data_IF_201005472196
#
_entry.id   IF_201005472196
#
_cell.length_a   1.000
_cell.length_b   1.000
_cell.length_c   1.000
_cell.angle_alpha   90.00
_cell.angle_beta   90.00
_cell.angle_gamma   90.00
#
_symmetry.space_group_name_H-M   'P 1'
#
loop_
_entity.id
_entity.type
_entity.pdbx_description
1 polymer ?
#
# COMPACT_ATOMS: atom_id res chain seq x y z
N UNK A 1 10.66 5.68 21.02
CA UNK A 1 11.49 4.98 19.73
C UNK A 1 11.67 6.26 18.95
N UNK A 2 13.33 6.03 18.66
CA UNK A 2 13.57 7.66 18.05
C UNK A 2 12.59 7.62 16.20
N UNK A 3 12.78 8.93 15.84
CA UNK A 3 12.44 9.01 14.15
C UNK A 3 12.63 7.77 13.42
N UNK A 4 13.87 8.05 13.34
CA UNK A 4 15.07 7.22 12.42
C UNK A 4 14.70 5.89 12.40
N UNK A 5 14.59 5.02 13.47
CA UNK A 5 13.82 3.88 13.70
C UNK A 5 12.39 3.52 13.41
N UNK A 6 11.60 4.82 13.57
CA UNK A 6 9.98 4.64 13.25
C UNK A 6 9.86 4.81 11.54
N UNK A 7 10.48 5.62 11.16
CA UNK A 7 11.02 5.46 9.09
C UNK A 7 11.31 4.01 8.82
N UNK A 8 12.34 3.78 9.16
CA UNK A 8 12.65 2.62 9.21
C UNK A 8 11.70 1.20 9.05
N UNK A 9 11.18 1.59 9.65
CA UNK A 9 9.51 0.49 10.12
C UNK A 9 8.86 0.74 9.15
N UNK A 10 8.57 2.10 9.27
CA UNK A 10 7.45 2.35 7.80
C UNK A 10 7.74 1.85 6.89
N UNK A 11 8.76 2.33 6.12
CA UNK A 11 9.62 1.78 5.05
C UNK A 11 9.45 0.49 4.68
N UNK A 12 9.72 0.06 5.90
CA UNK A 12 9.24 -2.07 5.85
C UNK A 12 8.11 -2.36 5.46
N UNK A 13 7.01 -1.74 5.99
CA UNK A 13 5.84 -2.05 6.36
C UNK A 13 5.19 -1.02 4.76
N UNK A 14 6.08 -0.21 4.08
CA UNK A 14 5.64 0.41 3.00
C UNK A 14 5.81 -0.67 2.00
N UNK A 15 6.97 -0.89 1.71
CA UNK A 15 7.64 -2.07 0.97
C UNK A 15 6.84 -3.42 0.80
N UNK A 16 6.32 -3.78 2.09
CA UNK A 16 5.17 -4.72 1.82
C UNK A 16 4.22 -4.53 1.45
N UNK A 17 3.29 -3.56 1.85
CA UNK A 17 2.16 -3.08 1.22
C UNK A 17 1.83 -2.41 -0.17
N UNK A 18 3.37 -2.06 -0.51
CA UNK A 18 3.66 -2.23 -2.19
C UNK A 18 3.72 -3.37 -3.00
N UNK A 19 4.48 -4.44 -2.08
CA UNK A 19 4.36 -5.72 -3.39
C UNK A 19 3.01 -6.37 -2.94
N UNK A 20 2.23 -6.37 -1.75
CA UNK A 20 0.98 -6.95 -1.44
C UNK A 20 -0.07 -6.28 -3.16
N UNK A 21 0.25 -4.91 -2.81
CA UNK A 21 -0.81 -3.87 -4.29
C UNK A 21 -0.32 -4.47 -5.37
N UNK A 22 0.44 -4.40 -5.76
CA UNK A 22 1.00 -5.08 -6.70
C UNK A 22 0.43 -6.43 -7.45
N UNK A 23 0.97 -7.13 -6.56
CA UNK A 23 0.45 -8.28 -6.80
C UNK A 23 -1.56 -8.38 -6.96
N UNK A 24 -1.79 -7.70 -5.83
CA UNK A 24 -3.25 -7.71 -6.09
C UNK A 24 -3.74 -6.95 -7.46
N UNK A 25 -3.52 -6.10 -7.88
CA UNK A 25 -3.58 -5.35 -9.03
C UNK A 25 -3.48 -6.45 -10.43
N UNK A 26 -2.16 -7.56 -10.35
CA UNK A 26 -2.28 -7.98 -11.53
C UNK A 26 -2.91 -9.46 -11.54
N UNK A 27 -3.43 -9.77 -10.07
CA UNK A 27 -4.47 -10.66 -10.03
C UNK A 27 -5.85 -10.21 -10.60
N UNK A 28 -6.43 -8.80 -10.14
CA UNK A 28 -7.56 -8.60 -10.47
C UNK A 28 -7.36 -8.35 -12.21
N UNK A 29 -6.11 -7.93 -12.51
CA UNK A 29 -6.06 -7.74 -14.31
C UNK A 29 -6.40 -8.60 -14.81
N UNK A 30 -5.59 -9.95 -14.40
CA UNK A 30 -5.47 -11.44 -14.81
C UNK A 30 -7.75 -11.98 -14.85
N UNK A 31 -7.34 -11.53 -13.77
CA UNK A 31 -9.34 -12.00 -13.71
C UNK A 31 -10.07 -11.34 -14.63
N UNK A 32 -9.73 -10.10 -14.87
CA UNK A 32 -10.63 -9.20 -16.00
C UNK A 32 -10.51 -9.96 -17.14
N UNK A 33 -9.16 -10.55 -17.77
CA UNK A 33 -9.17 -11.00 -18.97
C UNK A 33 -9.61 -12.43 -19.19
N UNK A 34 -10.01 -12.97 -18.20
CA UNK A 34 -10.32 -14.23 -17.81
C UNK A 34 -12.04 -14.38 -18.40
N UNK A 35 -12.53 -14.63 -19.62
CA UNK A 35 -13.58 -15.08 -19.84
C UNK A 35 -14.90 -15.48 -18.84
N UNK A 36 -13.88 -16.50 -18.08
CA UNK A 36 -14.70 -17.12 -17.49
C UNK A 36 -14.96 -16.97 -16.70
N UNK A 37 -14.38 -15.24 -15.79
CA UNK A 37 -14.21 -15.08 -14.40
C UNK A 37 -15.76 -14.40 -14.17
N UNK A 38 -16.30 -14.82 -13.19
CA UNK A 38 -17.39 -14.18 -12.32
C UNK A 38 -17.58 -12.73 -11.92
N UNK A 39 -18.56 -12.37 -12.13
CA UNK A 39 -18.74 -10.96 -11.73
C UNK A 39 -18.37 -10.52 -10.21
N UNK A 40 -18.61 -11.96 -9.28
CA UNK A 40 -18.33 -11.48 -7.90
C UNK A 40 -16.52 -11.91 -7.71
N UNK A 41 -16.25 -12.82 -8.67
CA UNK A 41 -14.31 -12.96 -8.31
C UNK A 41 -13.87 -11.76 -8.75
N UNK A 42 -14.33 -10.69 -9.97
CA UNK A 42 -14.23 -9.43 -10.30
C UNK A 42 -13.87 -8.32 -9.31
N UNK A 43 -15.17 -8.22 -8.72
CA UNK A 43 -15.35 -7.42 -7.30
C UNK A 43 -14.49 -7.79 -6.41
N UNK A 44 -14.21 -9.09 -5.57
CA UNK A 44 -13.90 -9.54 -4.58
C UNK A 44 -11.82 -9.05 -5.12
N UNK A 45 -11.75 -9.00 -6.42
CA UNK A 45 -10.34 -8.91 -6.42
C UNK A 45 -9.51 -7.26 -6.66
N UNK A 46 -11.00 -6.91 -6.94
CA UNK A 46 -10.74 -5.08 -6.98
C UNK A 46 -11.12 -4.67 -5.69
N UNK A 47 -11.71 -5.51 -5.03
CA UNK A 47 -11.98 -4.75 -3.42
C UNK A 47 -10.02 -4.95 -2.81
N UNK A 48 -9.83 -5.78 -2.70
CA UNK A 48 -8.58 -6.98 -2.11
C UNK A 48 -7.82 -5.68 -2.60
N UNK A 49 -7.26 -5.48 -4.06
CA UNK A 49 -6.46 -4.37 -4.60
C UNK A 49 -6.78 -2.67 -3.79
N UNK A 50 -7.89 -2.44 -3.90
CA UNK A 50 -8.29 -0.85 -3.57
C UNK A 50 -7.90 -0.94 -1.85
N UNK A 51 -8.15 -2.03 -0.99
CA UNK A 51 -8.26 -2.41 0.41
C UNK A 51 -6.13 -2.29 0.54
N UNK A 52 -5.08 -2.81 -0.35
CA UNK A 52 -3.77 -3.28 -0.19
C UNK A 52 -3.52 -1.56 -0.24
N UNK A 53 -4.00 -1.04 -1.65
CA UNK A 53 -3.07 0.47 -2.48
C UNK A 53 -4.15 1.49 -1.16
N UNK A 54 -4.68 1.05 -0.38
CA UNK A 54 -5.45 2.54 0.35
C UNK A 54 -4.49 2.19 1.70
N UNK A 55 -4.09 1.34 2.06
CA UNK A 55 -3.24 0.63 2.99
C UNK A 55 -1.96 1.87 2.90
N UNK A 56 -1.16 1.19 1.44
CA UNK A 56 0.28 1.66 1.30
C UNK A 56 0.28 2.85 1.41
N UNK A 57 -1.08 3.39 0.77
CA UNK A 57 -1.34 5.48 0.60
C UNK A 57 -1.32 5.74 2.17
N UNK A 58 -1.62 5.25 2.78
CA UNK A 58 -1.85 5.47 4.52
C UNK A 58 -0.34 5.43 5.50
N UNK A 59 0.10 4.75 4.95
CA UNK A 59 2.01 4.05 4.99
C UNK A 59 2.87 5.63 4.81
N UNK A 60 2.24 5.59 3.70
CA UNK A 60 2.90 7.17 2.94
C UNK A 60 2.89 8.66 3.32
N UNK A 61 1.96 8.29 3.79
CA UNK A 61 1.26 9.47 4.02
C UNK A 61 1.64 9.68 5.90
N UNK A 62 1.71 8.59 6.67
CA UNK A 62 2.64 8.69 7.41
C UNK A 62 3.55 8.96 7.97
N UNK A 63 4.48 8.37 6.73
CA UNK A 63 6.02 8.40 6.69
C UNK A 63 6.26 10.02 6.46
N UNK A 64 5.12 10.46 5.59
CA UNK A 64 5.38 12.04 4.97
C UNK A 64 5.69 12.99 6.66
N UNK A 65 4.26 12.88 7.61
CA UNK A 65 4.30 13.59 7.98
C UNK A 65 5.40 13.21 9.68
N UNK A 66 5.92 11.79 9.26
CA UNK A 66 7.76 12.33 10.13
C UNK A 66 8.55 12.76 9.77
N UNK A 67 8.58 12.99 8.37
CA UNK A 67 9.72 13.77 7.65
C UNK A 67 9.48 15.22 8.05
N UNK A 68 8.21 15.54 7.81
CA UNK A 68 7.94 17.22 8.00
C UNK A 68 8.43 17.54 9.23
N UNK A 69 7.95 16.48 10.75
CA UNK A 69 8.56 16.75 12.24
C UNK A 69 9.64 17.47 11.66
N UNK A 70 10.71 15.84 11.25
CA UNK A 70 11.94 15.82 11.54
C UNK A 70 13.11 17.42 11.15
N UNK A 71 12.39 17.99 9.30
CA UNK A 71 12.45 19.36 9.16
C UNK A 71 12.59 20.13 10.07
N UNK A 72 11.14 20.67 10.79
CA UNK A 72 11.00 21.12 11.74
C UNK A 72 12.10 21.08 12.80
N UNK A 73 12.18 20.09 13.25
CA UNK A 73 13.26 19.92 13.98
C UNK A 73 14.55 20.11 13.91
N UNK A 74 14.96 20.69 12.83
CA UNK A 74 16.27 21.11 12.06
C UNK A 74 16.38 23.08 12.26
N UNK A 75 15.37 23.21 11.96
CA UNK A 75 15.03 24.73 12.02
C UNK A 75 15.00 25.33 13.31
#
# INVERSE_FOLDING_TARGET
MDIETQLRMLESRYRAALSAAVAAKAHYLALAGEPSATPNALERAKLAWQKLDARKRAIAARMGEIEELEQDAIV
#
